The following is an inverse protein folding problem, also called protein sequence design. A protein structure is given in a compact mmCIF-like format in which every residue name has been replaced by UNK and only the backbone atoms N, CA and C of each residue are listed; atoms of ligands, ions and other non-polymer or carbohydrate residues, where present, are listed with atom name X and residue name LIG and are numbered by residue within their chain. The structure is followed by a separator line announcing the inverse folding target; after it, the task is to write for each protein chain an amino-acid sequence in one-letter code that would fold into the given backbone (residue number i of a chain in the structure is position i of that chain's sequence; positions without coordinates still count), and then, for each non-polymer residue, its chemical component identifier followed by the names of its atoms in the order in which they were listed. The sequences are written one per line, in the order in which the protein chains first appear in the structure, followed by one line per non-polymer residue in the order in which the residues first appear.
data_IF_689655838205
#
_entry.id   IF_689655838205
#
_cell.length_a   1.000
_cell.length_b   1.000
_cell.length_c   1.000
_cell.angle_alpha   90.00
_cell.angle_beta   90.00
_cell.angle_gamma   90.00
#
_symmetry.space_group_name_H-M   'P 1'
#
loop_
_entity.id
_entity.type
_entity.pdbx_description
1 polymer ?
#
# COMPACT_ATOMS: atom_id res chain seq x y z
N UNK A 1 -0.31 2.11 -31.84
CA UNK A 1 -0.02 2.13 -30.79
C UNK A 1 0.42 2.84 -29.92
N UNK A 2 -0.28 4.08 -29.33
CA UNK A 2 0.37 4.87 -28.28
C UNK A 2 0.90 4.45 -26.70
N UNK A 3 1.93 4.88 -26.94
CA UNK A 3 3.06 5.07 -25.92
C UNK A 3 2.00 5.96 -24.55
N UNK A 4 0.67 5.19 -24.44
CA UNK A 4 0.33 6.10 -22.76
C UNK A 4 1.26 6.69 -22.03
N UNK A 5 1.80 7.21 -21.79
CA UNK A 5 2.36 8.00 -20.29
C UNK A 5 1.05 7.73 -19.55
N UNK A 6 1.15 7.37 -18.12
CA UNK A 6 0.77 6.97 -16.97
C UNK A 6 -0.33 8.08 -17.02
N UNK A 7 -1.40 7.95 -16.50
CA UNK A 7 -2.33 8.98 -16.23
C UNK A 7 -1.92 9.67 -15.24
N UNK A 8 -2.51 11.03 -14.50
CA UNK A 8 -2.40 11.84 -13.83
C UNK A 8 -3.30 10.88 -12.82
N UNK A 9 -2.01 10.59 -11.49
CA UNK A 9 -2.67 10.10 -10.34
C UNK A 9 -3.30 10.52 -9.53
N UNK A 10 -5.02 10.01 -9.04
CA UNK A 10 -5.93 11.09 -8.47
C UNK A 10 -5.12 10.84 -7.19
N UNK A 11 -5.67 11.67 -6.00
CA UNK A 11 -5.11 11.91 -4.85
C UNK A 11 -5.57 11.18 -3.76
N UNK A 12 -4.75 10.31 -2.95
CA UNK A 12 -5.35 9.41 -2.02
C UNK A 12 -5.80 10.59 -0.94
N UNK A 13 -7.14 10.01 -0.22
CA UNK A 13 -7.87 10.55 0.86
C UNK A 13 -8.30 9.91 1.79
N UNK A 14 -7.81 11.15 2.92
CA UNK A 14 -8.38 10.33 4.19
C UNK A 14 -10.16 9.71 4.24
N UNK A 15 -10.50 8.59 4.71
CA UNK A 15 -12.27 8.52 4.85
C UNK A 15 -13.15 9.67 5.06
N UNK A 16 -14.27 9.78 4.24
CA UNK A 16 -15.12 10.73 4.38
C UNK A 16 -16.02 10.55 6.06
N UNK A 17 -16.52 11.72 6.22
CA UNK A 17 -17.32 11.84 7.98
C UNK A 17 -18.32 10.77 7.49
N UNK A 18 -19.24 10.40 5.97
CA UNK A 18 -19.89 9.14 5.74
C UNK A 18 -19.43 8.06 6.52
N UNK A 19 -18.22 7.55 6.62
CA UNK A 19 -17.22 6.21 7.26
C UNK A 19 -17.85 6.79 8.30
N UNK A 20 -17.43 7.20 9.35
CA UNK A 20 -17.89 7.67 10.50
C UNK A 20 -19.38 7.01 11.56
N UNK A 21 -20.24 7.39 10.02
CA UNK A 21 -21.57 7.01 10.51
C UNK A 21 -21.96 5.56 10.48
N UNK A 22 -21.51 5.23 9.69
CA UNK A 22 -21.36 3.74 9.00
C UNK A 22 -20.75 2.43 10.54
N UNK A 23 -19.32 3.06 10.49
CA UNK A 23 -18.54 2.36 11.35
C UNK A 23 -19.11 2.33 12.97
N UNK A 24 -19.65 3.87 13.35
CA UNK A 24 -20.30 3.98 14.76
C UNK A 24 -21.87 3.26 14.46
N UNK A 25 -22.58 2.93 13.16
CA UNK A 25 -23.76 2.02 13.34
C UNK A 25 -23.46 0.71 13.39
N UNK A 26 -22.03 0.51 12.78
CA UNK A 26 -21.95 -0.78 13.38
C UNK A 26 -21.45 -1.16 14.63
N UNK A 27 -20.35 -0.55 15.23
CA UNK A 27 -20.02 -0.71 16.58
C UNK A 27 -20.69 -0.64 17.41
N UNK A 28 -21.71 0.36 17.43
CA UNK A 28 -23.33 0.22 18.22
C UNK A 28 -24.29 -0.96 17.93
N UNK A 29 -24.12 -1.40 16.88
CA UNK A 29 -25.47 -2.54 17.16
C UNK A 29 -24.60 -4.02 17.81
N UNK A 30 -23.09 -4.02 17.70
CA UNK A 30 -22.00 -5.05 18.44
C UNK A 30 -22.01 -4.87 19.76
N UNK A 31 -22.81 -3.24 20.53
CA UNK A 31 -22.20 -2.71 21.61
C UNK A 31 -20.74 -2.81 21.80
N UNK A 32 -20.24 -2.19 20.67
CA UNK A 32 -18.80 -2.03 20.79
C UNK A 32 -18.45 -0.57 20.96
N UNK A 33 -17.70 0.03 21.32
CA UNK A 33 -17.40 1.27 21.88
C UNK A 33 -17.38 1.89 20.24
N UNK A 34 -18.00 2.73 20.25
CA UNK A 34 -18.03 4.18 18.85
C UNK A 34 -16.96 5.23 19.33
N UNK A 35 -16.53 5.69 17.27
CA UNK A 35 -15.70 6.34 17.73
C UNK A 35 -15.75 8.25 18.95
N UNK A 36 -16.61 8.35 19.14
CA UNK A 36 -17.08 9.49 20.33
C UNK A 36 -17.01 8.39 22.02
N UNK A 37 -16.55 7.25 22.10
CA UNK A 37 -15.84 6.84 23.46
C UNK A 37 -13.95 6.54 22.79
N UNK A 38 -13.42 8.25 23.08
CA UNK A 38 -12.22 8.37 23.16
C UNK A 38 -10.95 7.69 23.71
N UNK A 39 -11.43 7.56 25.63
CA UNK A 39 -10.91 6.80 26.39
C UNK A 39 -11.01 5.39 25.77
N UNK A 40 -11.96 4.53 25.64
CA UNK A 40 -12.50 3.27 25.84
C UNK A 40 -11.38 2.65 24.43
N UNK A 41 -12.14 3.56 23.58
CA UNK A 41 -11.16 3.50 21.94
C UNK A 41 -9.37 3.42 22.22
N UNK A 42 -9.02 4.20 22.85
CA UNK A 42 -7.58 4.95 22.99
C UNK A 42 -6.53 3.58 23.57
N UNK A 43 -7.06 3.25 24.97
CA UNK A 43 -7.26 2.20 25.30
C UNK A 43 -6.71 0.97 24.62
N UNK A 44 -8.02 0.43 23.97
CA UNK A 44 -7.89 -0.45 23.30
C UNK A 44 -6.77 -0.62 21.88
N UNK A 45 -6.83 0.88 20.86
CA UNK A 45 -5.98 1.12 20.48
C UNK A 45 -4.48 0.58 20.67
N UNK A 46 -4.67 1.37 21.57
CA UNK A 46 -2.85 1.14 22.18
C UNK A 46 -2.12 0.04 22.63
N UNK A 47 -3.38 -1.01 23.24
CA UNK A 47 -3.15 -2.23 23.44
C UNK A 47 -2.81 -3.34 21.76
N UNK A 48 -3.88 -2.65 20.81
CA UNK A 48 -3.59 -3.66 19.85
C UNK A 48 -2.83 -3.23 19.29
N UNK A 49 -2.05 -1.90 19.30
CA UNK A 49 -0.77 -1.66 18.33
C UNK A 49 0.37 -2.32 18.87
N UNK A 50 0.68 -2.23 20.68
CA UNK A 50 1.49 -3.16 21.44
C UNK A 50 1.57 -4.54 21.48
N UNK A 51 0.32 -5.24 21.11
CA UNK A 51 0.17 -6.46 20.99
C UNK A 51 0.74 -7.03 19.45
N UNK A 52 0.62 -5.97 18.18
CA UNK A 52 1.00 -5.89 16.59
C UNK A 52 2.60 -5.76 16.85
N UNK A 53 3.23 -5.08 17.45
CA UNK A 53 4.43 -4.53 17.71
C UNK A 53 5.31 -5.62 18.65
N UNK A 54 4.58 -7.08 19.26
CA UNK A 54 4.87 -7.53 20.34
C UNK A 54 5.65 -7.68 21.36
N UNK A 55 4.91 -6.25 21.77
CA UNK A 55 5.17 -5.77 23.36
C UNK A 55 3.89 -6.34 24.32
N UNK A 56 2.89 -6.53 23.55
CA UNK A 56 1.58 -7.68 24.65
C UNK A 56 1.90 -8.97 23.86
N UNK A 57 1.43 -10.19 24.52
CA UNK A 57 1.56 -11.35 24.17
C UNK A 57 -0.18 -11.49 24.16
N UNK A 58 -1.05 -10.88 24.60
CA UNK A 58 -2.35 -11.34 24.16
C UNK A 58 -2.73 -10.00 24.23
N UNK A 59 -4.61 -9.64 23.66
CA UNK A 59 -5.63 -8.79 23.54
C UNK A 59 -6.76 -9.13 23.37
N UNK A 60 -7.36 -8.98 24.87
CA UNK A 60 -9.00 -9.66 24.32
C UNK A 60 -10.09 -9.29 22.88
N UNK A 61 -10.04 -10.80 22.59
CA UNK A 61 -10.84 -10.45 21.40
C UNK A 61 -11.74 -9.27 20.73
N UNK A 62 -12.83 -9.11 22.18
CA UNK A 62 -13.49 -7.87 21.86
C UNK A 62 -12.87 -6.19 22.11
N UNK A 63 -11.68 -6.15 22.86
CA UNK A 63 -11.12 -4.84 22.59
C UNK A 63 -10.35 -4.77 21.16
N UNK A 64 -9.49 -5.92 20.54
CA UNK A 64 -8.85 -6.38 19.48
C UNK A 64 -9.81 -5.40 18.11
N UNK A 65 -10.88 -6.42 18.18
CA UNK A 65 -12.40 -6.13 17.21
C UNK A 65 -12.67 -4.70 17.13
N UNK A 66 -13.07 -3.96 18.49
CA UNK A 66 -13.54 -2.61 18.47
C UNK A 66 -12.26 -1.63 17.99
N UNK A 67 -11.37 -2.03 17.88
CA UNK A 67 -9.93 -0.96 17.88
C UNK A 67 -9.51 -1.30 16.15
N UNK A 68 -9.60 -2.78 15.48
CA UNK A 68 -9.77 -2.83 14.26
C UNK A 68 -11.09 -1.92 13.32
N UNK A 69 -12.65 -2.21 14.30
CA UNK A 69 -13.76 -1.36 13.45
C UNK A 69 -13.29 0.09 13.82
N UNK A 70 -13.07 0.53 14.96
CA UNK A 70 -13.27 1.84 15.08
C UNK A 70 -12.37 3.08 15.23
N UNK A 71 -11.31 2.33 14.57
CA UNK A 71 -9.59 2.82 14.00
C UNK A 71 -8.87 2.29 12.73
N UNK A 72 -8.47 1.10 12.92
CA UNK A 72 -7.83 0.55 11.94
C UNK A 72 -8.06 0.76 10.20
N UNK A 73 -9.27 0.64 10.67
CA UNK A 73 -10.19 0.46 9.43
C UNK A 73 -9.93 1.63 8.36
N UNK A 74 -10.58 2.81 9.04
CA UNK A 74 -10.21 4.03 8.50
C UNK A 74 -8.90 4.41 8.32
N UNK A 75 -7.59 4.21 9.15
CA UNK A 75 -6.51 4.12 9.17
C UNK A 75 -6.02 3.39 7.80
N UNK A 76 -6.69 2.20 7.18
CA UNK A 76 -6.17 1.24 6.38
C UNK A 76 -6.54 1.74 4.70
N UNK A 77 -7.41 1.88 4.90
CA UNK A 77 -8.35 2.04 3.25
C UNK A 77 -7.15 2.90 2.49
N UNK A 78 -6.67 4.19 3.25
CA UNK A 78 -5.83 4.38 2.03
C UNK A 78 -4.47 3.70 2.03
N UNK A 79 -4.46 3.02 2.71
CA UNK A 79 -2.88 2.52 2.46
C UNK A 79 -3.25 1.33 1.13
N UNK A 80 -4.44 0.76 0.91
CA UNK A 80 -5.01 -0.37 0.12
C UNK A 80 -5.10 0.70 -1.35
N UNK A 81 -5.73 1.60 -1.04
CA UNK A 81 -5.87 2.97 -2.64
C UNK A 81 -4.24 3.56 -2.88
N UNK A 82 -3.86 3.46 -2.22
CA UNK A 82 -2.47 3.95 -2.54
C UNK A 82 -1.49 2.80 -3.15
N UNK A 83 -1.36 1.44 -3.12
CA UNK A 83 -0.71 0.72 -3.16
C UNK A 83 -1.61 0.07 -4.83
N UNK A 84 -1.88 0.54 -5.15
CA UNK A 84 -3.22 -0.13 -6.50
C UNK A 84 -3.20 1.05 -6.79
N UNK A 85 -2.54 2.22 -6.55
CA UNK A 85 -3.02 3.78 -7.13
C UNK A 85 -2.13 3.72 -8.43
N UNK A 86 -0.78 3.11 -8.78
CA UNK A 86 -0.25 3.34 -10.06
C UNK A 86 -0.68 2.08 -10.95
N UNK A 87 -1.03 1.21 -10.31
CA UNK A 87 -1.94 -0.29 -11.12
C UNK A 87 -3.04 0.36 -11.68
N UNK A 88 -3.95 1.81 -11.37
CA UNK A 88 -5.34 2.13 -11.41
C UNK A 88 -4.80 3.04 -12.98
N UNK A 89 -3.36 3.86 -12.64
CA UNK A 89 -3.19 4.84 -13.72
C UNK A 89 -2.59 4.40 -14.51
N UNK A 90 -2.21 3.28 -14.36
CA UNK A 90 -1.95 2.66 -16.38
C UNK A 90 -2.90 1.62 -16.85
N UNK A 91 -4.00 2.34 -16.59
CA UNK A 91 -5.32 1.44 -17.12
C UNK A 91 -5.62 0.25 -16.85
N UNK A 92 -5.35 -0.55 -15.47
CA UNK A 92 -5.91 -1.55 -15.21
C UNK A 92 -7.21 -0.89 -14.48
N UNK A 93 -8.22 -1.34 -14.25
CA UNK A 93 -8.53 -3.24 -15.38
C UNK A 93 -9.09 -3.03 -16.68
N UNK A 94 -8.89 -1.91 -17.37
CA UNK A 94 -9.46 -1.86 -18.72
C UNK A 94 -10.78 -1.72 -18.75
N UNK A 95 -11.49 -2.01 -19.47
CA UNK A 95 -13.03 -2.31 -19.75
C UNK A 95 -13.75 -3.00 -18.87
N UNK A 96 -13.39 -4.08 -18.11
CA UNK A 96 -13.63 -4.84 -17.07
C UNK A 96 -15.15 -3.87 -16.62
N UNK A 97 -16.42 -4.51 -16.74
CA UNK A 97 -17.33 -4.20 -15.77
C UNK A 97 -17.39 -4.61 -14.42
N UNK A 98 -16.88 -6.05 -14.58
CA UNK A 98 -16.68 -6.81 -13.27
C UNK A 98 -15.09 -7.25 -13.20
N UNK A 99 -14.82 -6.71 -12.00
CA UNK A 99 -13.98 -7.39 -10.84
C UNK A 99 -13.92 -8.35 -9.87
N UNK A 100 -13.03 -9.40 -10.26
CA UNK A 100 -13.22 -10.49 -9.20
C UNK A 100 -11.93 -10.24 -7.81
N UNK A 101 -12.25 -10.28 -7.14
CA UNK A 101 -11.16 -9.88 -5.90
C UNK A 101 -11.14 -11.27 -4.67
N UNK A 102 -10.25 -11.54 -4.43
CA UNK A 102 -9.81 -12.40 -3.40
C UNK A 102 -8.82 -11.42 -2.05
N UNK A 103 -9.14 -11.27 -1.37
CA UNK A 103 -8.82 -10.59 -0.15
C UNK A 103 -8.52 -11.75 0.98
N UNK A 104 -7.12 -11.46 1.06
CA UNK A 104 -6.46 -12.63 1.79
C UNK A 104 -6.05 -12.40 3.36
N UNK A 105 -6.43 -12.59 4.07
CA UNK A 105 -6.22 -12.25 5.43
C UNK A 105 -7.11 -10.23 5.94
N UNK A 106 -8.39 -10.76 5.09
CA UNK A 106 -9.36 -9.29 4.67
C UNK A 106 -9.72 -8.20 5.88
N UNK A 107 -9.18 -9.59 7.47
CA UNK A 107 -10.23 -8.88 8.36
C UNK A 107 -11.52 -8.40 8.14
N UNK A 108 -11.55 -6.62 8.25
CA UNK A 108 -12.76 -6.09 8.07
C UNK A 108 -12.87 -5.62 6.65
N UNK A 109 -11.87 -5.72 5.83
CA UNK A 109 -12.52 -5.98 3.94
C UNK A 109 -11.55 -4.01 3.91
N UNK A 110 -10.95 -3.57 4.58
CA UNK A 110 -10.12 -2.44 4.31
C UNK A 110 -9.34 -2.35 2.86
N UNK A 111 -8.82 -3.24 2.89
CA UNK A 111 -7.84 -3.14 1.23
C UNK A 111 -8.91 -3.02 -0.20
N UNK A 112 -9.87 -4.05 0.43
CA UNK A 112 -11.22 -3.63 -0.95
C UNK A 112 -11.63 -2.78 -1.02
N UNK A 113 -11.77 -2.26 0.23
CA UNK A 113 -12.72 -0.62 0.20
C UNK A 113 -11.49 0.20 -0.74
N UNK A 114 -10.33 0.38 -0.08
CA UNK A 114 -9.24 0.74 -0.88
C UNK A 114 -8.98 0.89 -2.21
N UNK A 115 -9.31 -0.49 -2.39
CA UNK A 115 -9.35 -0.65 -3.89
C UNK A 115 -10.46 0.11 -4.55
N UNK A 116 -11.42 -0.02 -3.96
CA UNK A 116 -12.65 0.78 -4.79
C UNK A 116 -13.07 2.37 -4.89
N UNK A 117 -11.52 2.62 -3.92
CA UNK A 117 -11.51 4.54 -3.94
C UNK A 117 -10.75 4.81 -4.72
N UNK A 118 -9.55 3.95 -5.40
CA UNK A 118 -8.86 3.94 -6.37
C UNK A 118 -8.67 3.62 -7.60
N UNK A 119 -10.25 2.78 -7.61
CA UNK A 119 -11.14 2.63 -9.10
C UNK A 119 -12.04 3.95 -9.39
N UNK A 120 -12.92 4.34 -8.57
CA UNK A 120 -13.74 5.70 -8.52
C UNK A 120 -13.06 6.88 -8.74
N UNK A 121 -11.87 7.16 -8.11
CA UNK A 121 -10.85 8.45 -8.33
C UNK A 121 -10.64 8.10 -9.47
N UNK A 122 -10.00 7.22 -10.03
CA UNK A 122 -9.61 6.69 -11.56
C UNK A 122 -11.18 6.87 -13.10
N UNK A 123 -11.87 7.01 -12.58
CA UNK A 123 -13.19 7.35 -13.23
C UNK A 123 -13.72 5.81 -13.33
N UNK A 124 -13.48 4.98 -13.25
CA UNK A 124 -13.81 3.27 -13.51
C UNK A 124 -15.34 3.23 -12.70
N UNK A 125 -16.11 2.67 -13.70
CA UNK A 125 -17.37 2.24 -13.23
C UNK A 125 -17.77 1.06 -13.67
N UNK A 126 -18.61 -0.32 -12.46
CA UNK A 126 -18.35 -1.31 -12.39
C UNK A 126 -18.70 -2.20 -11.11
N UNK A 127 -18.95 -3.15 -10.65
CA UNK A 127 -18.57 -4.03 -9.67
C UNK A 127 -17.62 -4.35 -9.30
N UNK A 128 -17.35 -4.39 -7.77
CA UNK A 128 -16.29 -5.20 -7.16
C UNK A 128 -16.63 -6.10 -6.37
N UNK A 129 -16.46 -7.69 -7.07
CA UNK A 129 -17.25 -9.14 -6.51
C UNK A 129 -16.04 -9.68 -5.52
N UNK A 130 -15.61 -9.26 -4.24
CA UNK A 130 -15.57 -9.09 -3.45
C UNK A 130 -15.27 -10.75 -2.29
N UNK A 131 -14.39 -11.56 -2.25
CA UNK A 131 -14.33 -12.59 -1.71
C UNK A 131 -12.83 -12.73 -0.47
N UNK A 132 -13.50 -12.41 0.82
CA UNK A 132 -13.03 -12.18 1.65
C UNK A 132 -12.85 -13.43 2.73
N UNK A 133 -11.10 -13.46 2.63
CA UNK A 133 -10.49 -15.23 3.41
C UNK A 133 -10.23 -15.16 4.40
N UNK A 134 -10.82 -14.82 5.74
CA UNK A 134 -9.92 -14.68 7.34
C UNK A 134 -10.02 -15.89 7.90
N UNK A 135 -9.17 -15.95 8.77
CA UNK A 135 -9.78 -16.85 10.08
C UNK A 135 -10.50 -16.12 11.08
N UNK A 136 -10.19 -14.72 11.44
CA UNK A 136 -11.17 -14.25 12.19
C UNK A 136 -12.95 -14.32 11.44
N UNK A 137 -13.43 -14.99 12.26
CA UNK A 137 -15.25 -15.10 11.68
C UNK A 137 -15.83 -13.88 12.28
N UNK A 138 -15.61 -13.18 13.52
CA UNK A 138 -15.95 -12.26 13.85
C UNK A 138 -15.89 -10.73 13.17
N UNK A 139 -14.33 -10.88 12.80
CA UNK A 139 -13.98 -9.38 12.06
C UNK A 139 -14.84 -9.91 10.47
N UNK A 140 -14.74 -11.06 9.74
CA UNK A 140 -15.77 -11.01 8.60
C UNK A 140 -16.83 -10.42 9.32
N UNK A 141 -17.80 -10.78 10.04
CA UNK A 141 -19.00 -10.47 9.94
C UNK A 141 -19.22 -9.46 10.24
N UNK A 142 -18.45 -8.39 10.83
CA UNK A 142 -18.36 -7.11 10.74
C UNK A 142 -17.85 -6.52 9.23
N UNK A 143 -16.93 -7.18 8.59
CA UNK A 143 -17.24 -6.64 7.08
C UNK A 143 -18.11 -7.28 6.14
N UNK A 144 -18.76 -7.73 6.62
CA UNK A 144 -20.49 -7.75 6.02
C UNK A 144 -21.55 -6.96 5.89
N UNK A 145 -21.29 -6.73 7.59
CA UNK A 145 -22.18 -5.16 7.77
C UNK A 145 -21.82 -3.88 7.29
N UNK A 146 -20.45 -3.64 8.03
CA UNK A 146 -19.81 -2.98 7.00
C UNK A 146 -20.11 -2.58 5.40
N UNK A 147 -20.29 -3.64 4.94
CA UNK A 147 -20.78 -3.87 3.30
C UNK A 147 -22.18 -3.33 2.94
N UNK A 148 -23.15 -3.67 3.65
CA UNK A 148 -24.46 -3.59 4.00
C UNK A 148 -24.83 -1.86 4.05
N UNK A 149 -24.10 -1.36 5.05
CA UNK A 149 -24.07 0.15 5.19
C UNK A 149 -23.64 1.00 4.76
N UNK A 150 -22.39 0.69 3.69
CA UNK A 150 -21.48 1.70 3.03
C UNK A 150 -22.16 2.11 2.00
N UNK A 151 -22.99 1.46 1.31
CA UNK A 151 -23.89 1.18 -0.13
C UNK A 151 -22.49 1.58 -1.05
N UNK A 152 -22.72 1.92 -2.15
CA UNK A 152 -21.33 1.98 -3.60
C UNK A 152 -20.27 3.12 -3.12
N UNK A 153 -18.91 2.90 -3.26
CA UNK A 153 -18.11 3.95 -3.74
C UNK A 153 -17.93 4.64 -4.63
N UNK A 154 -18.72 5.72 -4.92
CA UNK A 154 -18.63 6.57 -5.87
C UNK A 154 -19.64 5.92 -6.53
N UNK A 155 -19.27 5.55 -8.30
CA UNK A 155 -19.70 5.39 -9.03
C UNK A 155 -19.13 3.79 -8.94
N UNK A 156 -18.46 2.80 -7.91
CA UNK A 156 -18.08 1.59 -7.93
C UNK A 156 -19.16 0.96 -6.97
N UNK A 157 -19.96 -0.05 -7.38
CA UNK A 157 -20.35 -1.03 -6.34
C UNK A 157 -19.83 -2.19 -5.96
N UNK A 158 -19.62 -2.53 -4.37
CA UNK A 158 -19.01 -3.38 -3.71
C UNK A 158 -19.91 -4.71 -3.16
N UNK A 159 -19.41 -5.60 -3.55
CA UNK A 159 -20.32 -6.70 -3.38
C UNK A 159 -19.55 -7.50 -2.50
N UNK A 160 -19.56 -8.24 -1.43
CA UNK A 160 -18.51 -8.51 -0.85
C UNK A 160 -19.50 -10.38 -0.11
N UNK A 161 -18.53 -11.61 -0.17
CA UNK A 161 -18.67 -12.61 0.48
C UNK A 161 -17.89 -13.21 1.45
N UNK A 162 -17.92 -13.92 2.22
CA UNK A 162 -16.95 -13.93 3.61
C UNK A 162 -16.96 -14.93 3.33
N UNK A 163 -15.82 -15.23 3.54
CA UNK A 163 -15.18 -16.99 3.91
C UNK A 163 -14.21 -17.25 5.07
N UNK A 164 -14.70 -17.85 5.99
CA UNK A 164 -13.64 -18.53 7.36
C UNK A 164 -12.91 -19.26 6.45
N UNK A 165 -11.59 -19.06 6.92
CA UNK A 165 -10.65 -20.18 6.01
C UNK A 165 -9.18 -19.31 5.91
N UNK A 166 -8.32 -20.28 5.54
CA UNK A 166 -6.79 -20.22 6.19
C UNK A 166 -6.26 -19.54 4.43
N UNK A 167 -5.39 -18.87 4.23
CA UNK A 167 -4.85 -18.44 3.05
C UNK A 167 -4.38 -19.18 2.18
N UNK A 168 -4.35 -20.61 2.61
CA UNK A 168 -4.12 -21.58 1.99
C UNK A 168 -5.50 -22.82 1.62
N UNK A 169 -6.51 -22.23 1.88
CA UNK A 169 -7.73 -22.99 1.32
C UNK A 169 -8.68 -22.09 0.25
N UNK A 170 -7.84 -21.84 -1.19
CA UNK A 170 -8.56 -21.03 -1.60
C UNK A 170 -9.98 -21.49 -2.79
N UNK A 171 -10.49 -20.42 -2.58
CA UNK A 171 -11.72 -20.69 -3.94
C UNK A 171 -10.93 -21.22 -5.47
N UNK A 172 -11.67 -22.24 -6.24
CA UNK A 172 -11.05 -22.70 -7.11
C UNK A 172 -10.68 -21.94 -8.51
N UNK A 173 -11.90 -21.06 -8.25
CA UNK A 173 -11.09 -19.63 -9.78
C UNK A 173 -10.43 -18.60 -9.44
N UNK A 174 -9.56 -18.43 -10.18
CA UNK A 174 -8.52 -17.79 -10.60
C UNK A 174 -9.18 -15.98 -10.17
N UNK A 175 -8.70 -15.10 -9.73
CA UNK A 175 -9.40 -13.64 -9.17
C UNK A 175 -9.02 -12.89 -10.22
N UNK A 176 -9.15 -11.70 -10.66
CA UNK A 176 -8.89 -10.41 -11.34
C UNK A 176 -7.77 -9.42 -10.56
N UNK A 177 -7.67 -9.25 -9.14
CA UNK A 177 -6.85 -9.00 -8.20
C UNK A 177 -7.13 -10.06 -6.87
N UNK A 178 -5.64 -10.22 -6.48
CA UNK A 178 -5.62 -10.79 -5.28
C UNK A 178 -4.83 -9.55 -3.66
N UNK A 179 -5.10 -9.66 -3.39
CA UNK A 179 -4.79 -8.41 -1.82
C UNK A 179 -4.52 -9.77 -0.71
N UNK A 180 -3.45 -9.25 -0.23
CA UNK A 180 -2.71 -9.62 0.93
C UNK A 180 -2.51 -8.18 1.68
N UNK A 181 -3.34 -8.01 3.09
CA UNK A 181 -3.31 -6.36 3.82
C UNK A 181 -2.77 -7.09 4.70
N UNK A 182 -1.70 -6.54 5.77
CA UNK A 182 -0.85 -6.50 7.31
C UNK A 182 -1.35 -8.13 7.52
N UNK A 183 -1.01 -9.23 6.54
CA UNK A 183 -1.88 -10.19 6.80
C UNK A 183 -0.34 -11.63 6.74
N UNK A 184 0.47 -11.11 5.87
CA UNK A 184 1.99 -12.19 5.46
C UNK A 184 2.99 -12.20 6.25
N UNK A 185 3.01 -10.90 7.33
CA UNK A 185 3.98 -10.74 8.03
C UNK A 185 3.41 -11.13 9.39
N UNK A 186 2.13 -11.81 9.43
CA UNK A 186 1.82 -12.23 10.73
C UNK A 186 2.11 -14.12 10.84
N UNK A 187 1.93 -14.63 9.80
CA UNK A 187 2.20 -15.93 9.18
C UNK A 187 3.37 -16.46 9.49
N UNK A 188 3.90 -17.32 10.18
CA UNK A 188 4.41 -18.55 10.12
C UNK A 188 5.97 -17.95 11.23
N UNK A 189 5.93 -17.37 12.07
CA UNK A 189 6.12 -16.23 12.96
C UNK A 189 7.29 -16.87 13.82
N UNK A 190 6.93 -18.39 13.96
CA UNK A 190 7.83 -19.65 14.46
C UNK A 190 8.99 -19.98 13.50
N UNK A 191 9.14 -19.69 12.37
CA UNK A 191 10.08 -19.64 11.37
C UNK A 191 11.62 -19.01 11.61
N UNK A 192 12.80 -19.33 11.47
CA UNK A 192 13.88 -18.95 11.07
C UNK A 192 13.58 -17.87 9.86
N UNK A 193 13.90 -16.28 9.90
CA UNK A 193 13.77 -15.29 8.61
C UNK A 193 13.99 -15.93 7.56
N UNK A 194 15.00 -16.35 7.48
CA UNK A 194 15.08 -16.80 5.85
C UNK A 194 14.55 -18.06 5.57
N UNK A 195 14.16 -19.10 6.29
CA UNK A 195 13.01 -19.92 6.18
C UNK A 195 11.32 -19.45 5.56
N UNK A 196 11.35 -18.54 6.27
CA UNK A 196 9.82 -17.79 5.98
C UNK A 196 9.94 -17.03 5.49
N UNK A 197 10.69 -16.54 4.95
CA UNK A 197 11.13 -15.50 3.70
C UNK A 197 10.75 -16.87 2.40
N UNK A 198 11.32 -17.60 2.29
CA UNK A 198 11.12 -18.75 1.05
C UNK A 198 9.85 -19.51 1.06
N UNK A 199 9.32 -19.62 2.50
CA UNK A 199 8.03 -20.02 2.61
C UNK A 199 7.11 -19.21 2.11
N UNK A 200 7.14 -17.73 2.34
CA UNK A 200 6.30 -16.70 2.15
C UNK A 200 6.42 -16.63 0.51
N UNK A 201 7.59 -16.71 0.06
CA UNK A 201 8.06 -16.46 -1.59
C UNK A 201 7.34 -17.60 -2.70
N UNK A 202 7.09 -18.85 -1.58
CA UNK A 202 6.73 -19.87 -2.17
C UNK A 202 5.02 -19.58 -2.66
N UNK A 203 4.63 -19.56 -1.45
CA UNK A 203 2.50 -19.23 -1.20
C UNK A 203 2.80 -18.08 -2.35
N UNK A 204 3.70 -17.06 -2.23
CA UNK A 204 3.18 -15.77 -3.46
C UNK A 204 3.25 -16.32 -4.58
N UNK A 205 4.41 -17.03 -5.16
CA UNK A 205 4.76 -18.05 -6.40
C UNK A 205 3.26 -18.86 -6.69
N UNK A 206 2.73 -19.99 -5.91
CA UNK A 206 1.71 -20.62 -6.21
C UNK A 206 -0.14 -19.62 -6.32
N UNK A 207 0.48 -18.17 -5.58
CA UNK A 207 -0.89 -17.61 -5.91
C UNK A 207 -0.70 -16.70 -7.11
N UNK A 208 -0.16 -16.15 -7.74
CA UNK A 208 0.41 -15.89 -8.86
C UNK A 208 -0.04 -16.61 -10.18
N UNK A 209 0.40 -18.14 -9.83
CA UNK A 209 0.46 -19.58 -10.78
C UNK A 209 -0.93 -19.84 -11.13
N UNK A 210 -1.66 -19.97 -9.59
CA UNK A 210 -2.75 -20.91 -9.43
C UNK A 210 -4.23 -19.58 -9.39
N UNK A 211 -4.17 -18.80 -8.84
CA UNK A 211 -5.29 -17.76 -8.03
C UNK A 211 -5.58 -16.62 -8.60
N UNK A 212 -4.29 -15.81 -9.79
CA UNK A 212 -4.38 -14.79 -10.32
C UNK A 212 -4.97 -15.38 -11.25
N UNK A 213 -5.88 -13.93 -12.37
CA UNK A 213 -5.82 -13.89 -13.67
C UNK A 213 -4.94 -13.98 -14.10
N UNK A 214 -4.74 -14.62 -15.81
CA UNK A 214 -3.48 -14.13 -16.73
C UNK A 214 -3.18 -12.50 -16.85
N UNK A 215 -4.07 -11.61 -16.89
CA UNK A 215 -3.77 -10.52 -16.49
C UNK A 215 -3.47 -10.30 -15.64
N UNK A 216 -4.18 -10.57 -14.31
CA UNK A 216 -4.63 -10.28 -12.73
C UNK A 216 -3.44 -9.99 -12.63
N UNK A 217 -3.68 -9.29 -11.11
CA UNK A 217 -2.55 -9.12 -10.14
C UNK A 217 -2.44 -9.54 -8.55
N UNK A 218 -1.51 -9.56 -7.99
CA UNK A 218 -1.04 -9.79 -6.92
C UNK A 218 -0.70 -8.37 -5.84
N UNK A 219 -1.01 -8.14 -4.75
CA UNK A 219 -1.28 -7.22 -4.11
C UNK A 219 -0.46 -7.26 -2.61
N UNK A 220 0.71 -7.27 -2.67
CA UNK A 220 1.08 -7.55 -0.72
C UNK A 220 1.08 -5.93 -0.03
N UNK A 221 0.53 -5.69 0.71
CA UNK A 221 0.46 -4.53 1.85
C UNK A 221 1.27 -5.03 3.25
N UNK A 222 2.22 -4.36 3.59
CA UNK A 222 2.43 -4.65 5.08
C UNK A 222 2.94 -3.07 5.57
N UNK A 223 3.07 -3.39 7.43
CA UNK A 223 3.55 -2.20 7.56
C UNK A 223 4.48 -1.56 7.78
N UNK A 224 5.22 -0.62 7.86
CA UNK A 224 6.57 -0.16 7.70
C UNK A 224 7.57 0.03 9.02
N UNK A 225 7.62 -1.39 9.49
CA UNK A 225 8.10 -1.82 10.40
C UNK A 225 9.57 -2.17 9.83
N UNK A 226 11.24 -1.95 9.97
CA UNK A 226 12.15 -2.40 9.82
C UNK A 226 12.25 -3.97 9.22
N UNK A 227 11.71 -4.51 10.26
CA UNK A 227 11.75 -6.14 10.19
C UNK A 227 10.62 -6.25 9.17
N UNK A 228 9.73 -6.35 9.14
CA UNK A 228 8.72 -6.75 8.15
C UNK A 228 8.87 -6.07 6.83
N UNK A 229 9.12 -4.70 6.51
CA UNK A 229 9.92 -4.37 4.72
C UNK A 229 10.88 -5.18 5.37
N UNK A 230 11.98 -5.55 5.51
CA UNK A 230 13.46 -6.53 5.06
C UNK A 230 12.69 -7.69 4.55
N UNK A 231 11.77 -8.31 5.58
CA UNK A 231 11.10 -9.48 5.45
C UNK A 231 10.60 -9.69 3.73
N UNK A 232 9.72 -8.46 3.72
CA UNK A 232 9.35 -7.86 2.18
C UNK A 232 10.16 -7.75 1.08
N UNK A 233 11.41 -6.75 1.21
CA UNK A 233 12.35 -7.29 0.74
C UNK A 233 13.00 -8.55 -0.23
N UNK A 234 13.22 -9.76 0.98
CA UNK A 234 13.41 -10.43 0.77
C UNK A 234 12.78 -11.46 -0.37
N UNK A 235 11.61 -11.76 0.60
CA UNK A 235 10.46 -12.38 -0.10
C UNK A 235 10.30 -11.72 -2.12
N UNK A 236 10.12 -10.55 -1.90
CA UNK A 236 10.57 -9.83 -3.52
C UNK A 236 11.89 -10.58 -4.04
N UNK A 237 12.77 -10.62 -3.31
CA UNK A 237 14.09 -11.09 -4.13
C UNK A 237 14.01 -11.95 -4.69
N UNK A 238 13.21 -13.35 -3.67
CA UNK A 238 13.30 -14.68 -3.94
C UNK A 238 12.18 -14.44 -5.32
N UNK A 239 11.22 -14.05 -5.51
CA UNK A 239 10.25 -14.23 -6.53
C UNK A 239 10.61 -13.38 -7.74
N UNK A 240 11.90 -12.95 -8.05
CA UNK A 240 12.72 -12.40 -8.93
C UNK A 240 13.29 -13.72 -9.36
N UNK A 241 14.61 -14.01 -8.48
CA UNK A 241 14.98 -15.64 -8.99
C UNK A 241 14.19 -16.64 -9.24
N UNK A 242 12.89 -16.63 -8.71
CA UNK A 242 11.77 -17.33 -9.79
C UNK A 242 11.12 -16.98 -11.04
N UNK A 243 12.13 -15.89 -11.63
CA UNK A 243 11.41 -15.30 -12.38
C UNK A 243 10.26 -15.04 -12.64
N UNK A 244 9.72 -13.59 -12.25
CA UNK A 244 8.60 -13.10 -11.69
C UNK A 244 9.47 -11.40 -12.03
N UNK A 245 8.15 -10.64 -12.11
CA UNK A 245 9.09 -9.27 -11.98
C UNK A 245 8.42 -8.10 -11.66
N UNK A 246 9.01 -7.35 -11.12
CA UNK A 246 8.15 -6.11 -10.24
C UNK A 246 6.87 -5.28 -10.91
N UNK A 247 6.03 -5.17 -11.02
CA UNK A 247 5.15 -4.14 -11.16
C UNK A 247 5.27 -2.47 -10.58
N UNK A 248 5.22 -2.57 -9.12
CA UNK A 248 5.25 -1.60 -8.31
C UNK A 248 5.78 -2.06 -6.57
N UNK A 249 6.49 -1.41 -6.01
CA UNK A 249 7.27 0.44 -6.38
C UNK A 249 8.29 0.20 -6.99
N UNK A 250 9.12 -1.08 -7.18
CA UNK A 250 10.41 -0.76 -7.66
C UNK A 250 10.22 -0.99 -9.31
N UNK A 251 11.18 0.29 -9.68
CA UNK A 251 11.46 0.53 -11.26
C UNK A 251 12.64 -0.68 -11.65
N UNK A 252 12.72 -1.81 -10.99
CA UNK A 252 14.42 -2.80 -11.68
C UNK A 252 13.72 -3.82 -10.63
N UNK A 253 14.33 -5.22 -11.46
CA UNK A 253 14.17 -6.44 -11.12
C UNK A 253 15.93 -6.70 -10.45
N UNK A 254 16.45 -5.72 -10.33
CA UNK A 254 17.52 -6.28 -9.26
C UNK A 254 17.96 -6.48 -7.32
N UNK A 255 18.42 -6.91 -7.05
CA UNK A 255 18.83 -6.93 -5.31
C UNK A 255 18.19 -5.60 -5.40
N UNK A 256 17.40 -5.06 -4.22
CA UNK A 256 16.88 -3.90 -3.19
C UNK A 256 18.18 -3.43 -2.60
N UNK A 257 18.82 -2.36 -3.43
CA UNK A 257 19.57 -1.22 -2.97
C UNK A 257 19.71 -0.92 -1.39
N UNK A 258 18.36 -1.17 -0.99
CA UNK A 258 17.92 -0.92 0.51
C UNK A 258 18.93 -2.07 1.58
N UNK A 259 19.20 -3.22 0.70
CA UNK A 259 19.19 -4.39 1.69
C UNK A 259 20.88 -4.27 2.07
N UNK A 260 21.93 -3.25 1.15
CA UNK A 260 23.10 -2.63 1.46
C UNK A 260 23.34 -2.23 2.99
N UNK A 261 22.43 -1.82 3.81
CA UNK A 261 23.13 -1.38 5.45
C UNK A 261 22.17 -2.49 5.68
N UNK A 262 22.09 -2.95 7.17
CA UNK A 262 21.18 -3.51 7.76
C UNK A 262 19.94 -2.89 8.38
N UNK A 263 20.57 -1.29 8.79
CA UNK A 263 19.52 -0.18 9.22
C UNK A 263 18.54 0.37 8.33
N UNK A 264 18.76 -0.26 6.89
CA UNK A 264 18.43 0.88 5.93
C UNK A 264 16.76 -0.26 5.69
N UNK A 265 15.43 0.23 5.40
CA UNK A 265 14.12 -0.02 3.99
C UNK A 265 13.73 0.83 4.39
N UNK A 266 13.21 0.32 2.98
CA UNK A 266 12.22 1.33 1.77
C UNK A 266 10.64 0.78 1.83
N UNK A 267 9.81 2.17 2.30
CA UNK A 267 8.67 1.97 2.67
C UNK A 267 7.81 3.23 1.95
N UNK A 268 6.71 2.82 1.80
CA UNK A 268 6.02 3.96 1.29
C UNK A 268 5.48 5.68 2.37
N UNK A 269 5.71 6.29 2.11
CA UNK A 269 5.12 7.70 3.04
C UNK A 269 3.97 8.70 2.63
N UNK A 270 2.83 8.10 2.92
CA UNK A 270 1.49 8.68 2.05
C UNK A 270 1.24 10.10 3.29
N UNK A 271 1.47 11.29 2.12
CA UNK A 271 0.97 12.18 3.19
C UNK A 271 -0.44 12.59 3.44
N UNK A 272 -1.41 11.86 3.73
CA UNK A 272 -2.61 11.41 4.15
C UNK A 272 -2.94 11.50 5.80
N UNK A 273 -3.61 12.43 6.12
CA UNK A 273 -3.10 12.37 7.96
C UNK A 273 -4.73 11.19 8.14
N UNK A 274 -4.82 10.85 9.71
CA UNK A 274 -5.96 10.20 9.87
C UNK A 274 -7.46 11.28 9.60
N UNK A 275 -8.66 10.89 9.57
CA UNK A 275 -9.78 11.50 9.78
C UNK A 275 -9.69 12.28 11.04
N UNK A 276 -10.52 13.58 11.20
CA UNK A 276 -10.34 14.34 12.18
C UNK A 276 -11.00 13.82 13.34
N UNK A 277 -12.00 12.70 13.41
CA UNK A 277 -12.71 11.83 14.20
C UNK A 277 -12.12 11.03 14.88
N UNK A 278 -10.84 10.55 14.35
CA UNK A 278 -10.16 9.72 15.13
C UNK A 278 -8.95 10.41 15.56
N UNK A 279 -8.61 11.84 15.58
CA UNK A 279 -7.52 12.66 15.97
C UNK A 279 -7.24 12.26 17.79
N UNK A 280 -8.30 12.53 18.34
CA UNK A 280 -8.64 12.48 20.04
C UNK A 280 -8.17 10.80 20.41
N UNK A 281 -8.66 9.35 19.47
CA UNK A 281 -8.16 8.20 19.97
C UNK A 281 -6.96 8.01 19.55
N UNK A 282 -5.98 8.22 18.35
CA UNK A 282 -4.97 8.20 18.30
C UNK A 282 -4.08 8.60 19.15
N UNK A 283 -4.21 10.30 19.68
CA UNK A 283 -3.84 11.02 21.02
C UNK A 283 -3.74 10.37 22.16
N UNK A 284 -4.79 9.62 22.40
CA UNK A 284 -5.44 8.59 23.97
C UNK A 284 -4.48 7.41 23.70
N UNK A 285 -4.09 7.19 22.37
CA UNK A 285 -3.18 5.85 22.11
C UNK A 285 -2.02 5.92 22.04
N UNK A 286 -1.20 7.19 22.32
CA UNK A 286 0.41 7.65 21.73
C UNK A 286 0.58 7.40 19.88
N UNK A 287 -0.64 7.44 19.46
CA UNK A 287 0.03 6.84 17.62
C UNK A 287 -0.36 8.39 17.33
N UNK A 288 0.99 8.46 16.38
CA UNK A 288 0.82 9.71 15.10
C UNK A 288 -0.61 9.69 14.20
N UNK A 289 -0.97 10.82 14.19
CA UNK A 289 -2.29 10.70 13.21
C UNK A 289 -1.69 11.46 11.51
N UNK A 290 -0.68 12.11 11.73
CA UNK A 290 -0.32 12.51 10.15
C UNK A 290 0.52 11.65 9.29
N UNK A 291 0.44 11.38 8.41
CA UNK A 291 1.09 11.08 7.34
C UNK A 291 0.77 9.37 7.75
N UNK A 292 0.77 8.52 6.51
CA UNK A 292 0.36 7.21 6.71
C UNK A 292 1.91 6.43 5.84
N UNK A 293 2.62 5.30 6.46
CA UNK A 293 3.61 4.62 6.32
C UNK A 293 3.13 3.47 6.06
N UNK A 294 3.60 2.62 5.07
CA UNK A 294 3.05 0.90 4.41
C UNK A 294 4.53 0.56 3.92
N UNK A 295 5.04 -0.42 3.73
CA UNK A 295 5.34 -1.22 2.44
C UNK A 295 4.47 -2.01 2.04
N UNK A 296 4.54 -2.06 0.64
CA UNK A 296 3.94 -2.77 -0.76
C UNK A 296 4.47 -3.53 -1.83
N UNK A 297 4.00 -4.86 -2.62
CA UNK A 297 4.84 -5.22 -3.48
C UNK A 297 3.87 -5.52 -4.25
N UNK A 298 3.55 -4.97 -5.35
CA UNK A 298 2.59 -5.30 -6.90
C UNK A 298 3.47 -6.06 -7.68
N UNK A 299 2.76 -7.45 -7.90
CA UNK A 299 3.36 -8.45 -9.39
C UNK A 299 2.05 -8.89 -9.87
N UNK A 300 2.34 -8.63 -11.60
CA UNK A 300 1.42 -9.09 -12.38
C UNK A 300 2.05 -10.06 -13.08
N UNK A 301 0.63 -11.30 -13.24
CA UNK A 301 1.18 -12.28 -13.61
C UNK A 301 1.57 -12.33 -15.09
N UNK A 302 1.00 -11.41 -15.74
CA UNK A 302 1.63 -10.89 -17.10
C UNK A 302 2.83 -10.85 -17.12
N UNK A 303 3.79 -10.21 -15.95
CA UNK A 303 4.99 -9.05 -16.07
C UNK A 303 4.65 -8.19 -16.20
N UNK A 304 3.92 -7.45 -16.35
CA UNK A 304 3.97 -6.29 -17.26
C UNK A 304 4.44 -5.78 -15.83
N UNK A 305 5.77 -4.14 -16.45
CA UNK A 305 6.11 -3.37 -15.67
C UNK A 305 5.43 -2.32 -15.58
N UNK A 306 5.62 -1.37 -14.10
CA UNK A 306 5.03 0.24 -14.81
C UNK A 306 6.40 0.61 -15.40
N UNK A 307 7.43 0.27 -14.77
CA UNK A 307 8.98 0.57 -15.69
C UNK A 307 8.39 0.99 -17.33
N UNK A 308 8.40 0.06 -17.35
CA UNK A 308 7.46 0.60 -19.23
C UNK A 308 6.48 1.01 -19.74
N UNK A 309 6.04 2.03 -18.53
CA UNK A 309 4.74 2.71 -18.84
C UNK A 309 5.21 3.83 -18.44
N UNK A 310 6.98 4.40 -17.95
CA UNK A 310 7.31 5.37 -17.58
C UNK A 310 8.74 6.04 -18.64
N UNK A 311 9.05 7.47 -19.01
CA UNK A 311 10.36 7.48 -19.66
C UNK A 311 11.17 6.47 -19.38
N UNK A 312 12.43 6.34 -20.47
CA UNK A 312 13.25 5.79 -20.04
C UNK A 312 14.52 6.75 -18.52
N UNK A 313 15.13 6.14 -17.65
CA UNK A 313 15.90 6.52 -16.75
C UNK A 313 14.93 7.07 -15.65
N UNK A 314 13.66 6.92 -15.31
CA UNK A 314 12.72 7.17 -14.41
C UNK A 314 13.09 6.36 -13.23
N UNK A 315 13.62 6.70 -12.10
CA UNK A 315 14.03 6.81 -10.60
C UNK A 315 12.93 7.41 -9.57
N UNK A 316 12.36 6.85 -8.68
CA UNK A 316 11.69 7.04 -7.63
C UNK A 316 12.49 7.47 -6.38
N UNK A 317 12.03 8.42 -5.92
CA UNK A 317 12.36 8.99 -4.71
C UNK A 317 12.29 8.24 -3.18
N UNK A 318 13.25 7.45 -2.45
CA UNK A 318 12.61 6.56 -1.80
C UNK A 318 13.03 7.58 -0.13
N UNK A 319 13.40 8.94 -0.08
CA UNK A 319 13.08 9.17 1.34
C UNK A 319 13.28 10.60 0.83
N UNK A 320 12.14 11.18 2.26
CA UNK A 320 12.38 12.96 2.18
C UNK A 320 13.14 13.25 1.39
N UNK A 321 13.66 14.35 1.40
CA UNK A 321 14.57 15.58 1.06
C UNK A 321 14.81 15.97 2.13
N UNK A 322 16.63 15.82 2.32
CA UNK A 322 17.38 16.31 3.20
C UNK A 322 17.82 17.72 2.74
N UNK A 323 17.58 19.02 3.71
CA UNK A 323 17.89 19.94 3.38
C UNK A 323 18.71 20.83 4.33
N UNK A 324 19.77 21.60 3.54
CA UNK A 324 20.86 21.31 4.24
C UNK A 324 21.28 23.28 4.14
N UNK A 325 22.17 23.70 4.64
CA UNK A 325 22.87 24.95 4.02
C UNK A 325 23.46 24.77 2.83
N UNK A 326 23.16 26.01 2.07
CA UNK A 326 23.17 25.66 0.56
C UNK A 326 22.87 24.99 -0.77
N UNK A 327 22.09 23.38 -0.19
CA UNK A 327 21.94 22.39 -0.94
C UNK A 327 20.56 21.93 -0.65
N UNK A 328 19.99 20.72 -1.38
CA UNK A 328 18.89 20.03 -1.47
C UNK A 328 19.25 18.10 -1.88
N UNK A 329 19.65 17.61 -1.29
CA UNK A 329 19.64 16.28 -1.37
C UNK A 329 18.13 15.43 -1.42
N UNK A 330 18.84 14.61 -2.32
CA UNK A 330 17.62 13.40 -2.69
C UNK A 330 17.78 12.07 -2.66
N UNK A 331 17.27 10.94 -2.50
CA UNK A 331 17.97 9.15 -2.26
C UNK A 331 17.00 9.07 -4.04
N UNK A 332 17.15 8.87 -4.57
CA UNK A 332 16.63 8.50 -5.93
C UNK A 332 16.86 6.86 -6.60
N UNK A 333 16.18 6.03 -6.51
CA UNK A 333 16.28 4.70 -6.58
C UNK A 333 15.71 4.19 -7.55
N UNK A 334 16.46 3.27 -8.63
CA UNK A 334 15.95 3.35 -10.13
C UNK A 334 17.00 2.89 -10.87
N UNK A 335 16.94 2.58 -12.37
CA UNK A 335 17.99 2.55 -13.41
C UNK A 335 17.50 3.75 -14.23
N UNK A 336 18.60 4.69 -13.94
CA UNK A 336 19.16 5.70 -15.14
C UNK A 336 19.94 5.75 -16.22
N UNK A 337 20.11 4.33 -16.57
CA UNK A 337 20.75 4.07 -17.91
C UNK A 337 22.55 3.72 -17.14
N UNK A 338 22.53 3.99 -15.97
CA UNK A 338 24.25 3.87 -14.76
C UNK A 338 23.71 2.19 -14.21
N UNK A 339 22.79 1.57 -14.33
CA UNK A 339 22.51 0.39 -14.05
C UNK A 339 21.77 0.75 -12.29
N UNK A 340 20.75 -0.14 -11.88
CA UNK A 340 19.72 -0.37 -10.84
C UNK A 340 20.48 0.37 -9.39
N UNK A 341 20.45 1.10 -8.84
CA UNK A 341 21.20 1.66 -7.86
C UNK A 341 20.52 2.56 -7.05
N UNK A 342 20.55 3.02 -5.93
CA UNK A 342 20.37 3.75 -5.22
C UNK A 342 21.17 5.10 -5.07
N UNK A 343 21.15 6.24 -5.21
CA UNK A 343 22.18 7.35 -5.28
C UNK A 343 21.53 8.57 -4.78
N UNK A 344 22.76 9.22 -4.04
CA UNK A 344 22.24 10.32 -3.53
C UNK A 344 22.57 11.63 -4.55
N UNK A 345 21.43 12.20 -5.00
CA UNK A 345 21.35 13.32 -5.98
C UNK A 345 21.30 14.87 -4.88
N UNK A 346 22.41 15.21 -5.64
CA UNK A 346 22.01 17.18 -5.33
C UNK A 346 21.93 18.17 -5.53
N UNK A 347 20.99 18.98 -5.41
CA UNK A 347 20.90 20.23 -6.03
C UNK A 347 21.41 21.38 -5.07
N UNK A 348 22.91 22.46 -5.52
CA UNK A 348 22.88 23.93 -4.60
C UNK A 348 22.18 24.53 -5.26
N UNK A 349 21.54 25.87 -4.04
CA UNK A 349 20.75 26.72 -3.94
C UNK A 349 21.32 26.95 -5.18
N UNK A 350 22.21 27.78 -5.73
CA UNK A 350 22.86 28.99 -6.83
C UNK A 350 22.45 28.07 -8.10
N UNK A 351 22.10 26.73 -8.17
CA UNK A 351 21.98 26.17 -9.78
C UNK A 351 20.42 25.59 -9.75
N UNK A 352 19.34 26.86 -8.61
CA UNK A 352 18.04 26.73 -9.24
C UNK A 352 18.03 27.39 -10.20
N UNK A 353 16.89 26.72 -10.99
CA UNK A 353 16.67 27.17 -12.64
C UNK A 353 15.22 27.16 -12.66
N UNK A 354 14.30 27.36 -13.89
CA UNK A 354 13.15 26.93 -13.97
C UNK A 354 13.11 25.33 -14.55
N UNK A 355 14.52 25.07 -15.17
CA UNK A 355 14.31 23.63 -15.29
C UNK A 355 14.53 23.23 -14.65
N UNK A 356 14.88 23.06 -13.41
CA UNK A 356 15.14 22.33 -12.42
C UNK A 356 13.58 22.50 -11.43
N UNK A 357 12.78 23.32 -11.77
CA UNK A 357 11.85 23.74 -10.66
C UNK A 357 11.08 22.72 -9.72
N UNK A 358 10.89 21.52 -10.41
CA UNK A 358 9.92 20.42 -9.73
C UNK A 358 11.06 20.11 -8.50
N UNK A 359 11.90 20.43 -8.37
CA UNK A 359 13.42 19.76 -7.52
C UNK A 359 12.90 20.53 -6.20
N UNK A 360 12.37 22.17 -5.70
CA UNK A 360 11.32 22.51 -4.90
C UNK A 360 10.56 21.62 -3.99
N UNK A 361 10.02 21.00 -4.45
CA UNK A 361 8.78 20.39 -3.87
C UNK A 361 8.37 19.22 -4.16
N UNK A 362 9.83 18.21 -4.35
CA UNK A 362 9.92 16.73 -3.96
C UNK A 362 9.32 16.29 -2.67
N UNK A 363 8.77 15.23 -3.00
CA UNK A 363 8.11 14.26 -2.06
C UNK A 363 8.25 12.70 -1.92
N UNK A 364 8.59 12.20 -0.98
CA UNK A 364 9.03 10.59 -0.95
C UNK A 364 7.78 10.12 -1.86
N UNK A 365 7.99 8.97 -2.63
CA UNK A 365 7.33 8.69 -3.81
C UNK A 365 7.30 9.04 -5.08
N UNK A 366 7.98 10.50 -5.19
CA UNK A 366 7.76 10.90 -6.80
C UNK A 366 8.21 9.89 -7.61
N UNK A 367 8.41 10.03 -9.13
CA UNK A 367 9.17 9.53 -10.34
C UNK A 367 9.47 10.86 -11.08
N UNK A 368 10.78 10.30 -11.27
CA UNK A 368 11.49 11.62 -11.53
C UNK A 368 12.70 11.28 -12.89
N UNK A 369 12.92 11.93 -13.82
CA UNK A 369 14.31 12.05 -14.86
C UNK A 369 14.69 12.98 -14.72
N UNK A 370 15.88 13.06 -14.98
CA UNK A 370 16.87 13.85 -14.58
C UNK A 370 17.65 13.69 -16.73
N UNK A 371 17.74 14.96 -17.27
CA UNK A 371 18.26 15.17 -18.17
C UNK A 371 19.45 15.92 -18.23
N UNK A 372 20.47 15.95 -18.19
CA UNK A 372 21.02 14.37 -18.16
C UNK A 372 21.12 14.22 -17.17
N UNK A 373 21.41 12.35 -17.14
CA UNK A 373 21.22 11.79 -15.67
C UNK A 373 22.49 11.71 -15.33
N UNK A 374 22.57 12.01 -13.85
CA UNK A 374 23.78 12.29 -12.78
C UNK A 374 23.30 12.61 -11.52
N UNK A 375 24.42 12.40 -10.48
CA UNK A 375 24.52 12.94 -9.25
C UNK A 375 24.15 14.14 -8.80
N UNK A 376 24.24 15.22 -9.88
CA UNK A 376 24.18 16.69 -9.82
C UNK A 376 23.13 17.17 -10.32
N UNK A 377 21.84 17.94 -9.71
CA UNK A 377 20.99 18.75 -10.54
C UNK A 377 22.08 20.11 -10.12
N UNK A 378 22.40 20.63 -11.83
CA UNK A 378 22.78 21.81 -12.39
C UNK A 378 21.95 23.14 -13.05
N UNK A 379 22.06 23.99 -13.30
CA UNK A 379 21.00 25.31 -13.38
C UNK A 379 20.27 24.51 -14.83
N UNK A 380 21.11 23.84 -15.49
CA UNK A 380 20.88 23.19 -16.96
C UNK A 380 20.45 22.01 -17.07
N UNK A 381 20.71 21.48 -15.71
CA UNK A 381 19.39 19.84 -15.73
C UNK A 381 18.03 20.27 -15.71
N UNK A 382 17.25 19.65 -16.76
CA UNK A 382 15.80 19.17 -16.62
C UNK A 382 15.74 18.43 -15.89
N UNK A 383 14.47 18.34 -14.61
CA UNK A 383 13.79 17.99 -14.26
C UNK A 383 12.41 18.01 -14.48
N UNK A 384 12.45 16.18 -14.99
CA UNK A 384 10.60 15.78 -15.01
C UNK A 384 10.31 15.10 -13.79
N UNK A 385 8.71 15.55 -12.88
CA UNK A 385 8.41 15.08 -12.02
C UNK A 385 6.87 14.50 -12.42
N UNK A 386 6.53 13.55 -12.19
CA UNK A 386 5.52 12.45 -11.71
C UNK A 386 4.92 12.12 -10.71
N UNK A 387 3.99 12.53 -10.18
CA UNK A 387 3.57 13.13 -8.53
C UNK A 387 1.85 12.16 -8.46
N UNK A 388 2.01 11.57 -7.32
CA UNK A 388 0.77 11.98 -6.89
C UNK A 388 -0.03 12.63 -6.82
N UNK A 389 -1.23 13.27 -7.45
CA UNK A 389 -1.67 14.15 -7.10
C UNK A 389 -2.21 14.30 -5.71
N UNK A 390 -1.62 15.64 -4.38
CA UNK A 390 -2.09 15.66 -3.04
C UNK A 390 -3.92 16.29 -2.96
#
# INVERSE_FOLDING_TARGET
MDSSSLSTMAPVRPLEPRWRAVLDGVAQGEGHPTSHDVKALGAAVARLSAYYNGLEQDIPARQALAARLSFSFARDVPKGAAAVSELVASGWPGERATLRVLDLGAGLGAMTWGLARALDAAGWRGTVEATLVDRDAAALALAARIAARAGPEGGVAVSIRTVVGDASDLPAAPADLVLIGQALSEMHRSLPPAERAARHAEVLDRLLQQRVAPDGVLVVIEPALRDRTRHLHDVRGRLIAAGWSVFAPCLHDATCPMLARPDDWCHEDLPVDLPDWLVGIARAASLRFQGLTFSYLVLRRDRATLRERLPAGTQRLVAAPRLTKGKTEAELCGDDGRGPARRTVTRLDRARSPANAPWNDLTRGDLLTLAPPGDRVGSETQVDRRRRDR
#
